data_IF_123500469323
#
_entry.id   IF_123500469323
#
_cell.length_a   1.000
_cell.length_b   1.000
_cell.length_c   1.000
_cell.angle_alpha   90.00
_cell.angle_beta   90.00
_cell.angle_gamma   90.00
#
_symmetry.space_group_name_H-M   'P 1'
#
loop_
_entity.id
_entity.type
_entity.pdbx_description
1 polymer ?
#
# COMPACT_ATOMS: atom_id res chain seq x y z
N UNK A 1 -12.45 -0.42 -6.17
CA UNK A 1 -11.26 -1.20 -6.09
C UNK A 1 -10.77 -0.53 -7.60
N UNK A 2 -9.56 0.55 -6.71
CA UNK A 2 -8.84 0.75 -8.10
C UNK A 2 -8.33 0.17 -8.59
N UNK A 3 -7.62 0.41 -10.02
CA UNK A 3 -7.54 -0.80 -11.16
C UNK A 3 -5.79 -0.10 -11.14
N UNK A 4 -5.47 -1.02 -10.40
CA UNK A 4 -3.51 -1.18 -10.19
C UNK A 4 -2.95 -1.25 -11.27
N UNK A 5 -3.95 -2.06 -12.08
CA UNK A 5 -3.10 -2.72 -13.65
C UNK A 5 -3.03 -0.93 -13.95
N UNK A 6 -3.62 -0.04 -13.99
CA UNK A 6 -3.41 1.14 -15.04
C UNK A 6 -2.42 2.31 -14.42
N UNK A 7 -1.66 2.08 -13.51
CA UNK A 7 -1.01 2.82 -13.03
C UNK A 7 0.83 2.49 -13.37
N UNK A 8 1.59 3.13 -13.47
CA UNK A 8 2.92 2.67 -13.95
C UNK A 8 3.28 2.41 -12.30
N UNK A 9 4.58 1.82 -12.52
CA UNK A 9 5.62 1.07 -11.99
C UNK A 9 6.00 2.06 -11.08
N UNK A 10 6.46 3.50 -11.41
CA UNK A 10 7.15 4.24 -10.73
C UNK A 10 5.82 5.06 -9.54
N UNK A 11 4.28 4.96 -10.49
CA UNK A 11 3.34 5.20 -9.87
C UNK A 11 2.60 4.53 -8.54
N UNK A 12 2.81 3.12 -8.56
CA UNK A 12 2.69 2.48 -7.72
C UNK A 12 3.41 2.68 -6.54
N UNK A 13 5.30 2.94 -7.14
CA UNK A 13 5.88 2.95 -5.63
C UNK A 13 5.68 4.38 -4.79
N UNK A 14 5.57 5.05 -5.62
CA UNK A 14 4.74 6.65 -4.86
C UNK A 14 3.94 6.90 -3.75
N UNK A 15 2.43 5.92 -4.34
CA UNK A 15 1.20 5.92 -3.74
C UNK A 15 1.43 4.80 -2.64
N UNK A 16 2.29 3.73 -2.57
CA UNK A 16 2.64 2.88 -1.76
C UNK A 16 3.98 4.04 -0.65
N UNK A 17 4.70 4.85 -0.94
CA UNK A 17 5.56 5.71 0.21
C UNK A 17 3.99 6.58 0.84
N UNK A 18 3.63 6.91 -0.40
CA UNK A 18 2.10 7.75 0.46
C UNK A 18 1.50 7.44 1.53
N UNK A 19 0.66 6.08 1.28
CA UNK A 19 -0.06 5.84 1.80
C UNK A 19 0.63 5.01 3.34
N UNK A 20 2.00 4.77 3.67
CA UNK A 20 2.69 4.34 4.61
C UNK A 20 2.75 5.48 5.47
N UNK A 21 2.98 6.93 4.75
CA UNK A 21 3.03 7.63 5.73
C UNK A 21 1.70 7.97 6.02
N UNK A 22 0.51 7.84 5.16
CA UNK A 22 -0.73 8.32 6.20
C UNK A 22 -0.83 6.98 6.97
N UNK A 23 -0.81 6.04 6.93
CA UNK A 23 -0.71 4.88 8.13
C UNK A 23 -0.12 5.38 9.20
N UNK A 24 1.45 5.92 9.26
CA UNK A 24 2.06 6.20 10.36
C UNK A 24 1.39 7.41 10.84
N UNK A 25 0.98 8.65 10.02
CA UNK A 25 0.06 9.85 10.97
C UNK A 25 -1.25 9.44 11.60
N UNK A 26 -2.18 8.90 11.24
CA UNK A 26 -2.81 7.58 11.35
C UNK A 26 -2.61 7.31 12.64
N UNK A 27 -1.28 6.26 12.70
CA UNK A 27 -1.03 5.69 13.97
C UNK A 27 -0.26 7.18 15.03
N UNK A 28 0.01 7.65 14.90
CA UNK A 28 0.60 8.87 15.75
C UNK A 28 -0.46 9.38 16.02
N UNK A 29 -1.52 9.93 15.30
CA UNK A 29 -2.63 10.51 15.52
C UNK A 29 -3.85 9.58 17.20
N UNK A 30 -3.79 8.90 16.70
CA UNK A 30 -4.40 7.31 17.30
C UNK A 30 -3.56 6.85 18.94
N UNK A 31 -2.71 7.36 18.57
CA UNK A 31 -2.09 6.93 20.13
C UNK A 31 -2.19 7.81 21.48
N UNK A 32 -2.86 9.44 20.75
CA UNK A 32 -3.32 10.20 21.82
C UNK A 32 -4.72 11.03 21.76
N UNK A 33 -5.48 10.20 20.79
CA UNK A 33 -6.62 10.63 20.60
C UNK A 33 -7.67 9.76 20.39
N UNK A 34 -8.72 9.69 21.28
CA UNK A 34 -10.10 8.99 20.92
C UNK A 34 -10.82 8.95 19.58
N UNK A 35 -9.83 8.49 18.59
CA UNK A 35 -9.93 8.35 17.19
C UNK A 35 -10.60 6.71 16.84
N UNK A 36 -11.70 6.94 16.60
CA UNK A 36 -12.55 5.67 16.23
C UNK A 36 -12.46 4.97 15.31
N UNK A 37 -11.85 5.42 14.42
CA UNK A 37 -11.65 5.16 12.63
C UNK A 37 -10.50 3.84 12.65
N UNK A 38 -10.73 2.79 13.37
CA UNK A 38 -10.08 1.74 13.13
C UNK A 38 -10.10 1.39 11.53
N UNK A 39 -11.24 1.20 10.47
CA UNK A 39 -11.62 0.96 9.69
C UNK A 39 -10.79 1.21 8.95
N UNK A 40 -10.05 2.68 9.09
CA UNK A 40 -9.23 3.28 8.08
C UNK A 40 -8.05 3.09 7.87
N UNK A 41 -7.43 2.39 9.17
CA UNK A 41 -6.27 2.32 9.45
C UNK A 41 -6.19 0.11 8.72
N UNK A 42 -7.40 -0.30 8.59
CA UNK A 42 -7.15 -1.66 8.08
C UNK A 42 -7.12 -1.33 6.51
N UNK A 43 -8.02 -0.33 5.90
CA UNK A 43 -8.31 -0.36 4.57
C UNK A 43 -6.61 0.36 3.78
N UNK A 44 -6.18 1.34 4.72
CA UNK A 44 -4.53 1.52 4.55
C UNK A 44 -4.02 0.00 4.30
N UNK A 45 -3.70 -0.45 5.37
CA UNK A 45 -2.73 -1.79 5.02
C UNK A 45 -3.34 -2.35 4.21
N UNK A 46 -4.45 -2.78 3.85
CA UNK A 46 -5.08 -4.00 2.53
C UNK A 46 -4.63 -3.48 1.46
N UNK A 47 -4.58 -1.87 1.04
CA UNK A 47 -3.97 -1.29 -0.14
C UNK A 47 -2.57 -1.13 -0.48
N UNK A 48 -1.96 -0.97 0.72
CA UNK A 48 -0.54 -1.26 0.25
C UNK A 48 -0.19 -2.51 0.29
N UNK A 49 -0.94 -3.94 1.00
CA UNK A 49 -0.42 -4.98 0.44
C UNK A 49 -0.82 -5.31 -1.02
N UNK A 50 -1.89 -5.01 -1.21
CA UNK A 50 -2.17 -4.59 -3.28
C UNK A 50 -1.60 -4.80 -4.05
N UNK A 51 -1.03 -3.63 -3.47
CA UNK A 51 -0.15 -2.35 -4.21
C UNK A 51 1.51 -3.61 -4.70
N UNK A 52 2.03 -3.82 -3.50
CA UNK A 52 2.47 -4.55 -3.24
C UNK A 52 3.06 -5.75 -3.88
N UNK A 53 2.00 -6.55 -3.74
CA UNK A 53 1.65 -7.77 -4.56
C UNK A 53 1.93 -7.69 -6.11
N UNK A 54 1.00 -6.52 -6.68
CA UNK A 54 1.05 -6.16 -8.24
C UNK A 54 2.60 -5.65 -8.67
N UNK A 55 3.35 -4.88 -7.80
CA UNK A 55 4.60 -4.97 -7.92
C UNK A 55 5.49 -6.21 -8.06
N UNK A 56 5.41 -7.07 -6.82
CA UNK A 56 6.21 -8.41 -7.05
C UNK A 56 5.67 -9.19 -8.49
N UNK A 57 4.47 -8.93 -8.63
CA UNK A 57 3.61 -10.00 -9.80
C UNK A 57 4.50 -9.47 -11.30
N UNK A 58 4.34 -7.95 -11.50
CA UNK A 58 5.15 -7.84 -12.06
C UNK A 58 6.99 -7.48 -12.44
N UNK A 59 7.69 -7.92 -10.65
CA UNK A 59 8.73 -8.61 -10.89
C UNK A 59 8.98 -9.85 -11.75
N UNK A 60 7.95 -11.07 -10.72
CA UNK A 60 7.87 -12.32 -11.14
C UNK A 60 7.87 -12.57 -12.82
N UNK A 61 7.11 -11.42 -13.51
CA UNK A 61 6.97 -11.79 -14.91
C UNK A 61 8.30 -11.05 -15.48
N UNK A 62 8.81 -10.14 -15.32
CA UNK A 62 10.53 -10.00 -15.76
C UNK A 62 11.21 -10.70 -15.53
N UNK A 63 11.73 -11.26 -14.00
CA UNK A 63 12.51 -12.21 -13.87
C UNK A 63 11.97 -14.02 -13.40
N UNK A 64 11.77 -14.84 -14.63
CA UNK A 64 11.50 -16.22 -13.98
C UNK A 64 12.13 -16.42 -13.18
N UNK A 65 11.01 -17.13 -11.88
CA UNK A 65 12.23 -17.86 -10.70
C UNK A 65 13.38 -18.58 -11.08
N UNK A 66 14.87 -18.42 -10.87
CA UNK A 66 15.81 -19.24 -11.20
C UNK A 66 15.58 -19.90 -9.62
N UNK A 67 15.15 -21.28 -9.86
CA UNK A 67 15.12 -22.54 -9.70
C UNK A 67 16.01 -22.87 -8.43
#
# INVERSE_FOLDING_TARGET
>A
MADLKKLDTTELVKNVADKREALRSMRFNAAGSRSRNVREGRMLRKEIAQMLTELREREIAVEPKKA
#
